data_IF_992494101698
#
_entry.id   IF_992494101698
#
_cell.length_a   1.000
_cell.length_b   1.000
_cell.length_c   1.000
_cell.angle_alpha   90.00
_cell.angle_beta   90.00
_cell.angle_gamma   90.00
#
_symmetry.space_group_name_H-M   'P 1'
#
loop_
_entity.id
_entity.type
_entity.pdbx_description
1 polymer ?
#
# COMPACT_ATOMS: atom_id res chain seq x y z
N UNK A 1 11.51 4.59 -18.84
CA UNK A 1 12.47 4.46 -20.30
C UNK A 1 11.69 3.81 -21.41
N UNK A 2 11.81 2.50 -21.19
CA UNK A 2 11.47 1.55 -21.92
C UNK A 2 9.93 1.66 -22.20
N UNK A 3 9.21 2.36 -21.60
CA UNK A 3 7.53 2.33 -21.67
C UNK A 3 7.45 3.45 -22.24
N UNK A 4 7.69 4.87 -21.57
CA UNK A 4 7.03 6.50 -21.79
C UNK A 4 7.89 6.49 -23.47
N UNK A 5 8.87 6.11 -23.56
CA UNK A 5 9.73 6.17 -24.72
C UNK A 5 8.87 5.65 -26.11
N UNK A 6 9.02 4.19 -25.74
CA UNK A 6 7.95 3.35 -26.89
C UNK A 6 6.45 3.50 -27.27
N UNK A 7 6.19 4.09 -25.89
CA UNK A 7 4.44 4.02 -25.80
C UNK A 7 4.02 5.81 -25.22
N UNK A 8 4.63 6.43 -25.16
CA UNK A 8 3.86 7.66 -24.27
C UNK A 8 3.85 8.77 -24.58
N UNK A 9 5.14 8.86 -25.09
CA UNK A 9 5.83 10.23 -25.11
C UNK A 9 4.98 11.48 -26.32
N UNK A 10 4.81 10.92 -27.36
CA UNK A 10 3.73 11.64 -28.37
C UNK A 10 1.88 11.36 -27.97
N UNK A 11 1.82 11.10 -27.18
CA UNK A 11 0.53 11.35 -25.99
C UNK A 11 0.69 12.52 -24.96
N UNK A 12 1.60 12.39 -24.28
CA UNK A 12 1.70 13.07 -23.05
C UNK A 12 2.21 14.72 -23.36
N UNK A 13 2.72 15.32 -24.24
CA UNK A 13 3.56 16.29 -24.93
C UNK A 13 2.61 17.47 -24.27
N UNK A 14 1.55 18.02 -24.89
CA UNK A 14 0.90 18.94 -24.67
C UNK A 14 -0.18 19.24 -23.17
N UNK A 15 0.57 17.78 -22.41
CA UNK A 15 0.01 18.03 -20.63
C UNK A 15 0.43 17.64 -19.54
N UNK A 16 1.74 17.54 -19.81
CA UNK A 16 2.66 17.83 -19.04
C UNK A 16 2.85 18.73 -17.86
N UNK A 17 2.54 19.75 -18.44
CA UNK A 17 2.80 21.08 -17.15
C UNK A 17 1.76 21.33 -16.69
N UNK A 18 0.67 20.59 -17.25
CA UNK A 18 -0.86 20.74 -16.39
C UNK A 18 -0.90 19.47 -15.42
N UNK A 19 0.02 18.34 -16.07
CA UNK A 19 -0.07 17.53 -14.47
C UNK A 19 1.29 17.50 -13.65
N UNK A 20 2.27 18.08 -14.15
CA UNK A 20 2.81 18.39 -12.84
C UNK A 20 2.37 19.41 -11.90
N UNK A 21 1.78 20.45 -12.13
CA UNK A 21 1.27 21.35 -11.51
C UNK A 21 -0.05 20.89 -10.45
N UNK A 22 -0.58 19.60 -10.95
CA UNK A 22 -1.85 18.90 -10.13
C UNK A 22 -0.99 17.79 -8.91
N UNK A 23 0.42 17.20 -9.56
CA UNK A 23 0.96 16.38 -8.90
C UNK A 23 1.57 17.35 -7.85
N UNK A 24 1.97 18.55 -7.99
CA UNK A 24 2.21 19.17 -6.87
C UNK A 24 1.38 19.38 -5.93
N UNK A 25 0.29 19.85 -6.33
CA UNK A 25 -0.94 20.59 -5.53
C UNK A 25 -1.70 19.01 -5.04
N UNK A 26 -1.56 18.10 -5.50
CA UNK A 26 -2.00 16.99 -4.55
C UNK A 26 -1.32 16.79 -3.04
N UNK A 27 0.25 16.69 -3.88
CA UNK A 27 0.97 16.98 -2.47
C UNK A 27 1.33 17.81 -1.65
N UNK A 28 1.04 19.30 -1.83
CA UNK A 28 0.81 19.65 -1.32
C UNK A 28 -0.36 19.68 -0.15
N UNK A 29 -1.16 19.72 -0.48
CA UNK A 29 -2.68 19.50 -0.26
C UNK A 29 -2.51 18.08 1.13
N UNK A 30 -2.00 16.88 0.42
CA UNK A 30 -1.77 16.17 1.70
C UNK A 30 -0.60 16.43 2.39
N UNK A 31 0.30 17.15 2.52
CA UNK A 31 1.34 17.41 3.34
C UNK A 31 0.81 18.66 4.41
N UNK A 32 0.13 19.55 3.60
CA UNK A 32 -0.82 20.67 4.04
C UNK A 32 -1.20 20.01 5.56
N UNK A 33 -2.15 18.44 5.32
CA UNK A 33 -2.87 18.34 6.29
C UNK A 33 -2.81 17.27 7.51
N UNK A 34 -1.12 16.95 7.25
CA UNK A 34 -0.18 15.76 8.29
C UNK A 34 0.45 17.01 8.75
N UNK A 35 0.91 17.80 8.27
CA UNK A 35 2.05 18.25 8.61
C UNK A 35 1.68 18.99 10.15
N UNK A 36 0.71 19.11 10.57
CA UNK A 36 0.22 19.80 12.10
C UNK A 36 1.06 18.50 12.99
N UNK A 37 0.51 17.59 12.25
CA UNK A 37 0.82 16.09 13.43
C UNK A 37 2.60 15.58 12.95
N UNK A 38 3.71 16.34 12.77
CA UNK A 38 4.61 15.93 12.43
C UNK A 38 5.72 15.29 13.28
N UNK A 39 5.16 15.87 14.94
CA UNK A 39 5.71 15.83 15.66
C UNK A 39 4.43 15.17 16.75
N UNK A 40 3.49 14.27 16.82
CA UNK A 40 2.84 13.68 17.54
C UNK A 40 3.00 12.49 17.47
N UNK A 41 2.85 12.08 18.78
CA UNK A 41 3.55 10.52 18.60
C UNK A 41 2.35 9.40 18.47
N UNK A 42 2.66 8.15 18.35
CA UNK A 42 1.71 7.09 18.05
C UNK A 42 2.14 5.76 18.87
N UNK A 43 1.05 5.29 19.65
CA UNK A 43 1.33 3.80 20.39
C UNK A 43 -0.05 3.05 20.10
N UNK A 44 0.49 1.70 19.91
CA UNK A 44 -0.47 0.46 20.09
C UNK A 44 -0.67 0.21 20.96
N UNK A 45 -1.48 -0.46 21.35
CA UNK A 45 -1.56 -1.37 22.86
C UNK A 45 -1.88 -2.63 21.74
N UNK A 46 -0.94 -3.94 22.11
CA UNK A 46 -0.85 -5.25 21.79
C UNK A 46 -1.84 -6.02 22.29
N UNK A 47 -2.26 -6.40 21.36
CA UNK A 47 -3.53 -7.48 21.20
C UNK A 47 -3.19 -8.83 21.87
N UNK A 48 -3.73 -9.16 23.08
CA UNK A 48 -3.20 -9.91 23.84
C UNK A 48 -3.36 -11.56 23.19
N UNK A 49 -2.20 -12.53 22.55
CA UNK A 49 -3.00 -13.40 22.16
C UNK A 49 -1.88 -14.44 22.56
N UNK A 50 -2.63 -15.55 22.99
CA UNK A 50 -2.06 -16.62 23.61
C UNK A 50 -0.25 -17.45 22.33
N UNK A 51 0.33 -17.95 23.09
CA UNK A 51 1.57 -18.37 21.91
C UNK A 51 0.89 -19.37 20.49
N UNK A 52 -0.05 -20.52 20.94
CA UNK A 52 -1.23 -21.15 20.24
C UNK A 52 -0.98 -20.28 18.91
N UNK A 53 -2.17 -19.34 19.30
CA UNK A 53 -3.04 -18.48 18.38
C UNK A 53 -1.84 -17.65 18.07
N UNK A 54 -0.69 -17.36 18.14
CA UNK A 54 0.02 -16.73 16.91
C UNK A 54 0.88 -17.20 16.71
N UNK A 55 1.24 -18.96 16.74
CA UNK A 55 1.75 -19.87 16.31
C UNK A 55 1.13 -19.96 15.13
N UNK A 56 -0.45 -19.97 14.79
CA UNK A 56 -1.35 -20.51 14.13
C UNK A 56 -1.06 -19.04 13.24
N UNK A 57 -1.56 -18.12 13.55
CA UNK A 57 -1.25 -17.06 12.77
C UNK A 57 -0.39 -17.38 11.88
N UNK A 58 1.07 -17.41 12.39
CA UNK A 58 2.37 -17.39 11.34
C UNK A 58 2.40 -18.49 10.61
N UNK A 59 1.75 -19.58 11.16
CA UNK A 59 1.46 -20.93 10.25
C UNK A 59 0.55 -20.25 8.76
N UNK A 60 -0.84 -19.89 9.28
CA UNK A 60 -1.29 -19.32 8.03
C UNK A 60 -0.83 -18.24 6.89
N UNK A 61 0.07 -16.92 8.14
CA UNK A 61 1.10 -16.20 7.23
C UNK A 61 1.67 -17.13 6.20
N UNK A 62 2.39 -18.28 6.47
CA UNK A 62 3.50 -18.88 5.61
C UNK A 62 2.76 -19.47 4.38
N UNK A 63 1.80 -20.32 4.19
CA UNK A 63 0.87 -20.84 3.54
C UNK A 63 0.35 -19.60 2.34
N UNK A 64 -0.37 -18.59 2.97
CA UNK A 64 -0.74 -17.69 2.17
C UNK A 64 0.96 -16.90 1.70
N UNK A 65 1.45 -16.85 2.37
CA UNK A 65 2.70 -16.52 1.48
C UNK A 65 3.12 -17.22 0.46
N UNK A 66 3.24 -18.47 0.66
CA UNK A 66 3.50 -19.67 -0.93
C UNK A 66 2.18 -19.32 -1.71
N UNK A 67 1.29 -18.91 -1.41
CA UNK A 67 0.08 -19.31 -2.40
C UNK A 67 0.37 -17.93 -3.24
N UNK A 68 0.47 -16.50 -2.39
CA UNK A 68 0.59 -15.58 -3.27
C UNK A 68 1.77 -15.10 -3.60
N UNK A 69 3.06 -15.49 -3.36
CA UNK A 69 4.25 -15.30 -4.00
C UNK A 69 5.09 -16.82 -4.46
N UNK A 70 4.09 -17.11 -5.52
CA UNK A 70 4.40 -18.77 -5.78
C UNK A 70 5.91 -18.61 -6.29
N UNK A 71 6.36 -17.83 -7.26
CA UNK A 71 7.75 -17.39 -8.03
C UNK A 71 8.95 -17.54 -6.80
N UNK A 72 8.30 -16.35 -6.07
CA UNK A 72 9.27 -16.17 -4.90
C UNK A 72 10.15 -17.73 -4.41
N UNK A 73 9.16 -18.55 -4.25
CA UNK A 73 9.09 -20.10 -3.66
C UNK A 73 9.55 -21.14 -4.89
N UNK A 74 9.76 -20.28 -6.03
CA UNK A 74 10.48 -21.36 -7.11
C UNK A 74 9.25 -22.23 -7.68
N UNK A 75 7.82 -21.91 -7.11
CA UNK A 75 7.00 -23.20 -7.73
C UNK A 75 6.39 -23.05 -9.18
N UNK A 76 6.74 -21.95 -9.60
CA UNK A 76 6.17 -21.40 -10.86
C UNK A 76 6.91 -20.16 -11.28
N UNK A 77 6.61 -20.12 -13.02
CA UNK A 77 6.92 -18.64 -13.45
C UNK A 77 5.70 -17.56 -13.20
N UNK A 78 4.62 -18.23 -12.74
CA UNK A 78 3.47 -16.98 -12.56
C UNK A 78 3.86 -16.18 -11.53
N UNK A 79 4.03 -14.76 -11.51
CA UNK A 79 3.71 -14.05 -10.60
C UNK A 79 2.66 -14.29 -9.45
N UNK A 80 1.52 -14.20 -10.14
CA UNK A 80 0.15 -14.13 -8.85
C UNK A 80 0.05 -16.00 -8.44
N UNK A 81 -1.08 -15.69 -7.85
CA UNK A 81 -1.48 -16.83 -7.28
C UNK A 81 -1.49 -17.86 -7.38
N UNK A 82 -0.80 -18.97 -6.77
CA UNK A 82 -0.73 -20.87 -6.61
C UNK A 82 -2.35 -21.12 -7.14
N UNK A 83 -2.98 -21.07 -5.84
CA UNK A 83 -4.01 -21.39 -5.88
C UNK A 83 -5.37 -20.37 -6.46
N UNK A 84 -6.17 -20.12 -7.44
CA UNK A 84 -6.72 -19.31 -7.94
C UNK A 84 -8.78 -18.93 -6.64
N UNK A 85 -8.54 -18.78 -5.27
CA UNK A 85 -9.08 -18.78 -4.29
C UNK A 85 -9.23 -17.41 -3.90
N UNK A 86 -9.61 -16.82 -4.71
CA UNK A 86 -9.76 -15.39 -5.44
C UNK A 86 -8.35 -14.43 -4.63
N UNK A 87 -8.27 -12.83 -4.09
CA UNK A 87 -6.92 -12.21 -3.72
C UNK A 87 -6.69 -12.96 -2.79
N UNK A 88 -5.66 -14.45 -2.22
CA UNK A 88 -5.07 -14.62 -1.22
C UNK A 88 -3.88 -13.66 -0.58
N UNK A 89 -3.19 -12.51 -1.42
CA UNK A 89 -2.85 -11.60 -0.94
C UNK A 89 -3.22 -11.05 0.13
N UNK A 90 -4.60 -10.63 0.22
CA UNK A 90 -5.71 -9.79 1.62
C UNK A 90 -5.12 -10.52 2.27
N UNK A 91 -5.64 -12.07 2.50
CA UNK A 91 -5.27 -13.41 3.35
C UNK A 91 -3.90 -13.15 3.87
N UNK A 92 -3.14 -12.86 3.72
CA UNK A 92 -1.30 -12.66 3.99
C UNK A 92 -1.40 -11.62 4.74
N UNK A 93 -1.56 -10.31 4.12
CA UNK A 93 -1.81 -8.95 4.85
C UNK A 93 -2.76 -8.98 6.01
N UNK A 94 -3.85 -9.29 5.78
CA UNK A 94 -5.18 -9.35 7.01
C UNK A 94 -4.52 -10.43 8.07
N UNK A 95 -3.52 -11.64 7.85
CA UNK A 95 -2.88 -12.07 8.74
C UNK A 95 -1.56 -11.51 9.77
N UNK A 96 -1.03 -10.68 8.75
CA UNK A 96 0.43 -9.78 9.05
C UNK A 96 -0.25 -8.77 9.86
N UNK A 97 -1.38 -7.86 9.74
CA UNK A 97 -1.56 -6.98 10.81
C UNK A 97 -1.85 -7.93 12.06
N UNK A 98 -3.07 -8.48 12.17
CA UNK A 98 -3.05 -9.26 13.29
C UNK A 98 -2.11 -9.90 14.11
N UNK A 99 -0.98 -10.71 13.29
CA UNK A 99 0.54 -10.53 14.38
C UNK A 99 1.10 -9.41 14.20
N UNK A 100 1.29 -8.50 13.66
CA UNK A 100 1.90 -6.93 14.29
C UNK A 100 1.41 -6.71 15.32
N UNK A 101 0.22 -6.42 15.44
CA UNK A 101 -0.83 -6.20 16.96
C UNK A 101 -0.56 -7.26 17.67
N UNK A 102 -0.44 -8.35 17.74
CA UNK A 102 0.22 -8.95 18.98
C UNK A 102 1.66 -9.10 19.22
N UNK A 103 2.55 -8.42 18.66
CA UNK A 103 3.86 -8.46 19.15
C UNK A 103 4.25 -7.33 19.74
N UNK A 104 5.12 -7.71 20.49
CA UNK A 104 5.31 -6.79 21.99
C UNK A 104 6.90 -6.38 21.81
N UNK A 105 7.24 -7.83 21.63
CA UNK A 105 8.91 -7.76 21.19
C UNK A 105 9.49 -8.30 20.45
N UNK A 106 11.06 -8.70 20.04
CA UNK A 106 11.22 -9.93 18.86
C UNK A 106 11.46 -10.78 19.74
N UNK A 107 10.84 -12.11 19.50
CA UNK A 107 11.12 -13.11 19.92
C UNK A 107 11.26 -14.57 19.37
N UNK A 108 10.77 -15.56 19.06
CA UNK A 108 11.18 -16.51 18.08
C UNK A 108 10.16 -16.45 17.16
N UNK A 109 8.93 -16.07 17.30
CA UNK A 109 7.59 -16.20 16.64
C UNK A 109 7.90 -14.49 15.43
N UNK A 110 8.54 -13.64 15.89
CA UNK A 110 8.61 -12.79 15.05
C UNK A 110 9.96 -12.75 14.18
N UNK A 111 10.96 -13.66 14.69
CA UNK A 111 12.14 -13.92 14.27
C UNK A 111 11.78 -14.53 13.21
N UNK A 112 11.21 -15.55 13.22
CA UNK A 112 10.61 -16.04 11.76
C UNK A 112 9.40 -15.66 10.57
N UNK A 113 9.06 -14.24 11.36
CA UNK A 113 8.39 -13.67 10.51
C UNK A 113 8.89 -12.96 9.67
N UNK A 114 10.25 -12.07 10.98
CA UNK A 114 11.26 -11.47 9.95
C UNK A 114 11.74 -12.11 8.63
N UNK A 115 12.60 -13.28 8.86
CA UNK A 115 13.00 -14.14 8.24
C UNK A 115 12.14 -14.52 6.49
N UNK A 116 11.05 -14.39 6.89
CA UNK A 116 10.38 -14.90 5.89
C UNK A 116 10.04 -13.35 5.06
N UNK A 117 10.30 -12.07 6.06
CA UNK A 117 9.93 -10.98 5.07
C UNK A 117 11.38 -10.63 4.31
N UNK A 118 12.17 -10.86 5.08
CA UNK A 118 13.75 -10.39 4.24
C UNK A 118 13.29 -11.53 2.94
N UNK A 119 13.34 -12.83 2.92
CA UNK A 119 13.37 -13.51 1.85
C UNK A 119 12.16 -13.83 0.93
N UNK A 120 11.09 -12.62 1.05
CA UNK A 120 10.02 -12.75 0.18
C UNK A 120 10.38 -11.04 -0.71
N UNK A 121 10.97 -10.04 0.42
CA UNK A 121 11.84 -8.62 -0.03
C UNK A 121 13.16 -9.23 -1.43
N UNK A 122 14.08 -9.80 -0.67
CA UNK A 122 15.18 -10.42 -1.57
C UNK A 122 15.06 -11.15 -2.82
N UNK A 123 13.47 -11.69 -2.99
CA UNK A 123 13.27 -12.10 -4.37
C UNK A 123 12.19 -11.46 -4.94
N UNK A 124 11.82 -10.16 -4.49
CA UNK A 124 11.27 -8.87 -5.53
C UNK A 124 10.12 -8.65 -4.89
N UNK A 125 9.21 -8.90 -4.11
CA UNK A 125 7.88 -9.27 -3.35
C UNK A 125 8.32 -7.96 -1.85
N UNK A 126 8.54 -6.92 -2.37
CA UNK A 126 9.28 -5.89 -1.45
C UNK A 126 8.22 -4.47 -0.68
N UNK A 127 7.04 -4.46 -1.50
CA UNK A 127 6.41 -3.33 -1.62
C UNK A 127 5.85 -2.93 0.17
N UNK A 128 5.13 -4.46 0.62
CA UNK A 128 4.36 -3.89 1.59
C UNK A 128 5.51 -4.66 2.72
N UNK A 129 6.09 -5.91 2.10
CA UNK A 129 7.19 -6.22 3.07
C UNK A 129 8.21 -5.72 4.37
N UNK A 130 8.73 -4.41 3.22
CA UNK A 130 9.99 -3.90 3.17
C UNK A 130 8.72 -2.78 4.87
N UNK A 131 7.65 -2.69 4.37
CA UNK A 131 7.33 -1.50 5.54
C UNK A 131 6.54 -2.03 6.97
N UNK A 132 6.79 -3.24 6.89
CA UNK A 132 6.44 -4.62 7.74
C UNK A 132 7.58 -4.91 8.42
N UNK A 133 8.50 -4.42 7.70
CA UNK A 133 9.99 -4.18 8.74
C UNK A 133 10.13 -3.22 9.32
N UNK A 134 10.20 -1.91 8.30
CA UNK A 134 10.06 -0.92 9.08
C UNK A 134 8.95 -0.54 10.40
N UNK A 135 8.06 -1.16 10.36
CA UNK A 135 6.97 -1.34 11.76
C UNK A 135 7.66 -2.25 12.86
N UNK A 136 8.37 -3.50 12.53
CA UNK A 136 8.93 -3.90 13.32
C UNK A 136 10.26 -3.08 14.09
N UNK A 137 11.00 -2.67 13.00
CA UNK A 137 12.26 -1.46 13.98
C UNK A 137 12.00 -0.67 14.93
N UNK A 138 10.58 0.00 14.01
CA UNK A 138 9.80 1.43 14.75
C UNK A 138 9.02 0.99 15.70
N UNK A 139 8.09 -0.16 16.06
CA UNK A 139 6.91 -0.63 16.98
C UNK A 139 7.47 -1.91 18.01
N UNK A 140 8.31 -2.53 17.68
CA UNK A 140 8.64 -3.95 18.48
C UNK A 140 10.28 -3.63 18.68
N UNK A 141 10.68 -3.34 18.22
CA UNK A 141 12.56 -3.17 18.56
C UNK A 141 12.94 -1.62 19.15
N UNK A 142 12.53 -0.99 18.95
CA UNK A 142 12.44 0.01 19.77
C UNK A 142 11.21 0.85 20.50
N UNK A 143 12.15 0.20 21.57
CA UNK A 143 11.16 0.93 23.54
C UNK A 143 10.73 1.92 23.67
N UNK A 144 11.71 3.20 22.58
CA UNK A 144 11.41 4.30 23.34
C UNK A 144 10.26 4.94 22.89
N UNK A 145 9.96 5.39 24.29
CA UNK A 145 8.44 5.61 24.64
C UNK A 145 7.72 7.47 23.57
N UNK A 146 8.70 7.28 22.79
CA UNK A 146 8.50 8.52 21.71
C UNK A 146 8.63 8.21 20.81
N UNK A 147 7.95 8.26 19.57
CA UNK A 147 8.12 8.25 17.60
C UNK A 147 8.17 9.11 17.16
N UNK A 148 8.77 9.88 16.43
CA UNK A 148 8.24 10.81 15.33
C UNK A 148 8.35 10.16 14.46
N UNK A 149 7.36 10.49 12.82
CA UNK A 149 6.95 10.05 11.98
C UNK A 149 7.78 10.41 10.76
N UNK A 150 8.43 10.71 11.25
CA UNK A 150 10.04 11.21 9.88
C UNK A 150 9.82 9.25 8.61
N UNK A 151 9.64 8.81 9.11
CA UNK A 151 9.37 7.57 8.27
C UNK A 151 8.03 7.77 7.10
N UNK A 152 6.95 7.88 7.65
CA UNK A 152 5.87 8.18 6.96
C UNK A 152 6.61 9.22 5.64
N UNK A 153 6.77 10.26 6.04
CA UNK A 153 7.56 11.60 5.35
C UNK A 153 8.23 11.07 4.33
N UNK A 154 9.50 10.58 4.95
CA UNK A 154 10.34 9.70 4.40
C UNK A 154 10.48 9.04 3.44
N UNK A 155 9.23 8.08 3.33
CA UNK A 155 8.34 7.16 2.04
C UNK A 155 7.82 8.12 1.15
N UNK A 156 6.94 9.26 1.68
CA UNK A 156 6.30 9.67 0.73
C UNK A 156 7.21 11.21 0.10
N UNK A 157 8.68 11.14 0.68
CA UNK A 157 9.54 12.25 0.29
C UNK A 157 10.52 11.43 -0.69
N UNK A 158 10.69 10.29 -0.84
CA UNK A 158 11.01 9.47 -1.64
C UNK A 158 10.48 9.25 -2.88
N UNK A 159 9.22 8.93 -2.47
CA UNK A 159 8.07 8.79 -3.46
C UNK A 159 8.29 10.06 -4.38
N UNK A 160 7.92 10.94 -3.80
CA UNK A 160 7.88 12.52 -4.21
C UNK A 160 9.15 12.98 -5.22
N UNK A 161 10.40 12.42 -4.69
CA UNK A 161 11.27 12.64 -5.30
C UNK A 161 11.28 11.63 -6.31
N UNK A 162 11.00 10.56 -6.17
CA UNK A 162 10.73 9.80 -7.26
C UNK A 162 10.39 9.51 -8.77
N UNK A 163 8.85 10.32 -8.12
CA UNK A 163 8.38 10.76 -9.18
C UNK A 163 8.58 12.33 -9.68
N UNK A 164 8.83 13.31 -8.88
CA UNK A 164 9.68 14.24 -9.51
C UNK A 164 11.31 14.18 -10.47
N UNK A 165 12.01 13.37 -9.90
CA UNK A 165 13.09 13.03 -10.57
C UNK A 165 12.60 12.19 -12.15
N UNK A 166 12.06 11.16 -12.20
CA UNK A 166 11.39 10.77 -13.58
C UNK A 166 10.78 11.77 -14.25
N UNK A 167 10.22 12.92 -14.10
CA UNK A 167 9.18 13.74 -14.88
C UNK A 167 10.60 14.47 -15.30
N UNK A 168 11.48 15.05 -14.58
CA UNK A 168 12.47 15.89 -14.77
C UNK A 168 13.20 15.40 -16.03
N UNK A 169 13.51 13.86 -15.89
CA UNK A 169 14.49 13.14 -16.70
C UNK A 169 13.55 12.83 -17.83
N UNK A 170 11.85 12.93 -17.70
CA UNK A 170 11.79 12.61 -19.47
C UNK A 170 12.00 14.37 -20.39
N UNK A 171 12.37 15.22 -19.91
CA UNK A 171 12.87 16.43 -20.64
C UNK A 171 14.25 15.98 -21.43
N UNK A 172 15.17 15.91 -20.35
CA UNK A 172 16.67 15.45 -20.50
C UNK A 172 17.13 14.10 -21.94
N UNK A 173 17.24 14.36 -22.82
CA UNK A 173 18.11 13.42 -23.36
C UNK A 173 19.56 12.87 -23.47
N UNK A 174 20.17 13.31 -22.96
CA UNK A 174 21.52 12.85 -22.92
C UNK A 174 22.29 12.24 -21.88
N UNK A 175 23.03 10.82 -21.64
CA UNK A 175 23.19 9.96 -20.63
C UNK A 175 24.52 9.37 -20.55
N UNK A 176 25.73 10.24 -19.80
CA UNK A 176 26.74 10.34 -19.68
C UNK A 176 27.60 9.33 -18.32
N UNK A 177 28.56 8.40 -18.39
CA UNK A 177 29.38 7.72 -17.39
C UNK A 177 29.37 8.13 -16.52
N UNK A 178 28.93 9.37 -15.42
CA UNK A 178 29.05 9.70 -14.26
C UNK A 178 28.05 8.52 -13.46
N UNK A 179 27.30 7.89 -14.14
CA UNK A 179 25.95 7.55 -13.46
C UNK A 179 25.98 6.22 -12.66
N UNK A 180 26.84 6.04 -11.99
CA UNK A 180 27.31 4.87 -11.37
C UNK A 180 26.79 4.56 -9.69
N UNK A 181 26.74 5.53 -9.00
CA UNK A 181 26.60 6.02 -7.53
C UNK A 181 25.53 6.46 -7.92
N UNK A 182 25.14 7.15 -8.74
CA UNK A 182 23.49 7.55 -9.48
C UNK A 182 22.53 6.44 -9.46
N UNK A 183 23.06 5.15 -10.31
CA UNK A 183 22.32 4.23 -10.77
C UNK A 183 22.05 3.52 -8.77
N UNK A 184 22.92 3.51 -7.89
CA UNK A 184 22.67 2.52 -6.69
C UNK A 184 21.33 3.07 -6.01
N UNK A 185 21.97 4.60 -5.81
CA UNK A 185 20.26 5.35 -5.66
C UNK A 185 19.61 5.39 -5.84
N UNK A 186 19.49 5.57 -7.42
CA UNK A 186 18.14 5.01 -8.11
C UNK A 186 17.73 3.63 -8.30
N UNK A 187 18.68 2.50 -7.89
CA UNK A 187 17.85 1.51 -7.94
C UNK A 187 17.00 1.37 -6.47
N UNK A 188 16.87 2.08 -6.17
CA UNK A 188 16.23 2.34 -4.89
C UNK A 188 15.43 3.11 -4.23
N UNK A 189 15.21 4.17 -5.50
CA UNK A 189 14.20 5.42 -5.60
C UNK A 189 13.66 5.16 -7.36
N UNK A 190 14.00 4.86 -8.09
CA UNK A 190 14.01 4.55 -8.84
C UNK A 190 13.52 2.88 -9.68
N UNK A 191 12.11 2.34 -8.73
CA UNK A 191 12.22 0.84 -9.52
C UNK A 191 11.21 1.12 -11.02
N UNK A 192 11.83 0.18 -11.74
CA UNK A 192 10.70 0.58 -12.76
C UNK A 192 9.34 0.50 -12.71
N UNK A 193 8.36 0.11 -11.46
CA UNK A 193 7.08 0.37 -11.10
C UNK A 193 7.11 1.85 -11.01
N UNK A 194 8.42 2.60 -10.39
CA UNK A 194 7.69 4.05 -10.19
C UNK A 194 7.44 5.16 -11.51
N UNK A 195 8.50 4.41 -12.79
CA UNK A 195 8.03 5.01 -14.10
C UNK A 195 7.06 3.90 -14.50
N UNK A 196 6.19 2.91 -14.56
CA UNK A 196 5.17 2.53 -14.61
C UNK A 196 4.13 3.40 -13.72
N UNK A 197 3.98 3.85 -12.67
CA UNK A 197 2.77 4.39 -11.77
C UNK A 197 2.71 5.74 -12.48
N UNK A 198 4.08 6.13 -13.25
CA UNK A 198 3.83 7.76 -13.86
C UNK A 198 3.48 7.41 -15.03
N UNK A 199 3.83 6.94 -16.07
CA UNK A 199 2.99 6.40 -17.18
C UNK A 199 1.25 5.98 -17.14
N UNK A 200 0.81 5.55 -15.78
CA UNK A 200 -0.66 5.55 -15.71
C UNK A 200 -1.06 6.62 -15.45
N UNK A 201 -0.12 7.48 -14.64
CA UNK A 201 -0.88 9.11 -13.89
C UNK A 201 -0.94 9.52 -15.33
N UNK A 202 0.00 9.93 -16.19
CA UNK A 202 0.21 10.49 -17.45
C UNK A 202 -1.55 10.03 -18.58
N UNK A 203 -1.69 8.72 -18.64
CA UNK A 203 -2.58 7.97 -19.33
C UNK A 203 -4.17 8.64 -18.52
N UNK A 204 -4.01 8.74 -17.24
CA UNK A 204 -5.49 8.91 -16.82
C UNK A 204 -5.51 10.68 -17.48
N UNK A 205 -4.41 11.56 -17.45
CA UNK A 205 -4.13 13.03 -17.71
C UNK A 205 -4.64 13.01 -19.26
N UNK A 206 -4.75 12.49 -19.73
CA UNK A 206 -5.16 12.32 -21.75
C UNK A 206 -6.16 11.80 -21.43
N UNK A 207 -6.61 10.33 -20.78
CA UNK A 207 -8.20 9.93 -21.02
C UNK A 207 -9.06 10.81 -20.44
N UNK A 208 -8.76 11.79 -19.24
CA UNK A 208 -9.75 12.50 -19.17
C UNK A 208 -10.08 13.79 -19.78
N UNK A 209 -9.13 14.30 -20.89
CA UNK A 209 -8.73 15.25 -21.92
C UNK A 209 -9.62 14.57 -23.27
N UNK A 210 -9.19 13.77 -23.47
CA UNK A 210 -9.82 13.41 -24.54
C UNK A 210 -11.07 12.04 -24.65
N UNK A 211 -11.58 11.42 -23.28
CA UNK A 211 -12.31 10.67 -23.38
C UNK A 211 -13.52 11.60 -22.41
N UNK A 212 -12.92 11.85 -21.29
CA UNK A 212 -13.72 12.82 -20.06
C UNK A 212 -13.98 11.60 -18.28
N UNK A 213 -14.86 11.66 -17.99
CA UNK A 213 -15.02 11.14 -16.84
C UNK A 213 -15.80 9.52 -17.07
N UNK A 214 -14.87 8.79 -16.26
CA UNK A 214 -15.78 7.44 -15.73
C UNK A 214 -15.71 6.89 -14.17
N UNK A 215 -17.24 6.92 -14.42
CA UNK A 215 -17.67 6.50 -12.63
C UNK A 215 -17.49 4.91 -12.21
N UNK A 216 -17.22 4.31 -13.28
CA UNK A 216 -16.58 2.34 -13.35
C UNK A 216 -15.36 2.52 -11.85
N UNK A 217 -14.69 3.56 -11.60
CA UNK A 217 -13.76 3.07 -10.56
C UNK A 217 -14.52 3.50 -8.86
N UNK A 218 -15.80 3.83 -9.10
CA UNK A 218 -16.96 4.25 -7.64
C UNK A 218 -17.31 2.48 -7.56
N UNK A 219 -17.43 2.05 -8.62
CA UNK A 219 -17.76 0.63 -8.42
C UNK A 219 -16.81 0.10 -7.89
N UNK A 220 -15.76 -0.16 -8.13
CA UNK A 220 -14.41 -1.01 -8.26
C UNK A 220 -14.29 -0.67 -6.32
N UNK A 221 -14.12 0.90 -6.04
CA UNK A 221 -13.72 0.73 -4.15
C UNK A 221 -15.08 0.35 -3.53
N UNK A 222 -16.71 0.15 -4.04
CA UNK A 222 -17.77 -0.39 -3.11
C UNK A 222 -17.97 -1.75 -2.98
N UNK A 223 -17.15 -2.48 -4.14
CA UNK A 223 -16.92 -4.04 -4.53
C UNK A 223 -15.88 -4.26 -3.92
N UNK A 224 -14.45 -3.50 -3.49
CA UNK A 224 -13.27 -4.32 -2.68
C UNK A 224 -14.10 -4.22 -1.37
N UNK A 225 -15.05 -3.75 -1.06
CA UNK A 225 -15.30 -4.04 0.79
C UNK A 225 -15.97 -5.75 0.60
N UNK A 226 -16.09 -6.43 -0.42
CA UNK A 226 -16.23 -7.54 -0.20
C UNK A 226 -15.16 -8.56 -0.61
N UNK A 227 -14.63 -8.94 0.54
CA UNK A 227 -13.52 -9.53 0.75
C UNK A 227 -13.17 -10.65 -0.13
N UNK A 228 -11.99 -11.06 -1.06
CA UNK A 228 -12.45 -12.45 -1.68
C UNK A 228 -12.98 -12.01 -2.86
N UNK A 229 -13.69 -11.12 -3.38
CA UNK A 229 -14.75 -10.98 -4.62
C UNK A 229 -13.56 -10.56 -5.62
N UNK A 230 -14.14 -11.32 -6.76
CA UNK A 230 -13.10 -10.81 -8.15
C UNK A 230 -13.76 -9.60 -8.95
N UNK A 231 -14.85 -8.88 -8.16
CA UNK A 231 -14.99 -7.85 -8.62
C UNK A 231 -14.34 -6.44 -8.40
N UNK A 232 -13.83 -6.26 -7.03
CA UNK A 232 -13.73 -5.72 -6.58
C UNK A 232 -12.09 -5.40 -6.52
N UNK A 233 -11.40 -4.77 -6.29
CA UNK A 233 -10.04 -4.68 -5.79
C UNK A 233 -8.82 -4.44 -7.13
N UNK A 234 -7.87 -4.88 -7.17
CA UNK A 234 -6.88 -4.59 -8.51
C UNK A 234 -6.72 -5.63 -9.70
N UNK A 235 -7.87 -6.57 -9.43
CA UNK A 235 -8.16 -7.31 -10.97
C UNK A 235 -9.60 -7.37 -11.11
N UNK A 236 -10.11 -6.08 -10.59
CA UNK A 236 -11.65 -5.89 -11.22
C UNK A 236 -11.22 -5.40 -12.57
N UNK A 237 -12.74 -5.80 -13.10
CA UNK A 237 -12.85 -4.78 -14.18
C UNK A 237 -13.21 -3.59 -14.17
N UNK A 238 -13.58 -2.88 -13.22
CA UNK A 238 -13.72 -1.71 -12.75
C UNK A 238 -12.78 -1.12 -12.10
N UNK A 239 -11.23 -1.76 -12.31
CA UNK A 239 -10.51 -0.82 -11.78
C UNK A 239 -9.78 0.08 -12.89
N UNK A 240 -9.22 1.56 -12.50
CA UNK A 240 -9.05 2.77 -13.29
C UNK A 240 -7.89 1.89 -14.13
N UNK A 241 -6.93 1.39 -13.78
CA UNK A 241 -5.64 0.82 -14.72
C UNK A 241 -6.72 -0.40 -15.86
N UNK A 242 -7.38 -0.50 -15.69
CA UNK A 242 -8.15 -1.58 -16.87
C UNK A 242 -9.14 -0.87 -17.78
N UNK A 243 -9.72 0.53 -17.37
CA UNK A 243 -10.21 1.21 -17.50
C UNK A 243 -9.13 2.17 -18.67
N UNK A 244 -7.94 2.52 -18.15
CA UNK A 244 -6.39 3.06 -18.97
C UNK A 244 -6.23 2.19 -20.33
N UNK A 245 -6.27 1.10 -19.87
CA UNK A 245 -5.66 -0.21 -20.46
C UNK A 245 -6.46 -0.41 -21.59
N UNK A 246 -7.36 0.48 -21.93
CA UNK A 246 -8.26 -0.12 -22.91
C UNK A 246 -8.27 1.42 -23.83
N UNK A 247 -7.38 2.49 -23.64
CA UNK A 247 -7.18 3.16 -24.62
C UNK A 247 -5.75 3.67 -24.43
N UNK A 248 -4.92 3.55 -23.45
CA UNK A 248 -3.69 3.71 -23.84
C UNK A 248 -2.45 2.24 -22.75
N UNK A 249 -2.19 1.60 -23.54
CA UNK A 249 -1.72 0.61 -23.32
C UNK A 249 -0.46 0.62 -22.07
N UNK A 250 -0.68 0.09 -20.87
CA UNK A 250 -0.24 0.86 -19.32
C UNK A 250 0.20 -0.50 -18.69
N UNK A 251 1.38 -0.95 -17.97
CA UNK A 251 1.95 -2.33 -17.24
C UNK A 251 1.16 -2.42 -15.32
N UNK A 252 -0.32 -1.77 -15.65
CA UNK A 252 -0.46 -1.83 -14.38
C UNK A 252 0.00 -0.61 -13.65
N UNK A 253 -0.90 -0.27 -12.30
CA UNK A 253 -0.33 0.34 -11.13
C UNK A 253 -0.37 1.84 -11.42
N UNK A 254 -0.96 2.80 -10.44
CA UNK A 254 -0.55 4.24 -10.99
C UNK A 254 -0.74 4.79 -9.98
N UNK A 255 -0.53 5.75 -9.45
CA UNK A 255 -0.14 7.06 -8.75
C UNK A 255 -1.57 7.09 -8.33
N UNK A 256 -1.98 6.99 -7.01
CA UNK A 256 -3.25 7.36 -5.81
C UNK A 256 -3.90 7.88 -6.56
N UNK A 257 -3.82 8.96 -6.95
CA UNK A 257 -5.11 9.59 -6.85
C UNK A 257 -5.29 9.80 -8.91
N UNK A 258 -4.81 9.08 -9.24
CA UNK A 258 -5.05 8.13 -11.00
C UNK A 258 -6.75 8.05 -11.10
N UNK A 259 -6.92 7.65 -10.01
CA UNK A 259 -8.32 7.05 -9.95
C UNK A 259 -9.15 7.81 -9.87
N UNK A 260 -8.71 8.69 -8.89
CA UNK A 260 -9.80 10.28 -9.24
C UNK A 260 -9.63 10.74 -10.12
N UNK A 261 -8.59 10.97 -10.95
CA UNK A 261 -8.83 11.29 -12.24
C UNK A 261 -9.74 10.68 -13.23
N UNK A 262 -9.62 9.57 -13.19
CA UNK A 262 -10.46 9.11 -14.17
C UNK A 262 -11.82 9.28 -13.91
N UNK A 263 -12.13 9.42 -12.60
CA UNK A 263 -13.53 9.58 -12.03
C UNK A 263 -13.92 11.36 -12.65
N UNK A 264 -13.17 12.23 -12.17
CA UNK A 264 -13.67 13.90 -12.04
C UNK A 264 -12.43 14.91 -12.50
N UNK A 265 -11.49 14.06 -13.09
CA UNK A 265 -10.73 14.73 -13.96
C UNK A 265 -9.44 15.34 -12.59
N UNK A 266 -8.47 16.04 -13.00
CA UNK A 266 -7.47 16.66 -11.88
C UNK A 266 -8.18 17.02 -10.61
N UNK A 267 -9.33 17.62 -10.33
CA UNK A 267 -10.04 17.85 -9.01
C UNK A 267 -10.89 16.41 -8.34
N UNK A 268 -11.04 15.58 -9.00
CA UNK A 268 -10.75 14.44 -8.36
C UNK A 268 -9.60 13.87 -7.63
N UNK A 269 -8.92 13.72 -8.35
CA UNK A 269 -7.28 13.73 -7.83
C UNK A 269 -6.82 14.16 -6.51
N UNK A 270 -7.44 15.81 -6.72
CA UNK A 270 -7.44 16.51 -5.41
C UNK A 270 -8.24 16.00 -4.23
N UNK A 271 -9.45 15.56 -4.39
CA UNK A 271 -10.40 15.00 -3.25
C UNK A 271 -9.80 13.39 -2.77
N UNK A 272 -9.15 12.80 -3.33
CA UNK A 272 -8.33 11.38 -3.46
C UNK A 272 -7.26 12.01 -2.33
N UNK A 273 -6.39 12.95 -2.54
CA UNK A 273 -5.39 14.00 -1.57
C UNK A 273 -5.99 14.38 -0.34
N UNK A 274 -6.81 15.31 -0.46
CA UNK A 274 -7.96 15.37 1.12
C UNK A 274 -8.61 14.48 1.44
N UNK A 275 -8.66 13.27 1.01
CA UNK A 275 -9.54 11.95 1.84
C UNK A 275 -8.55 11.04 2.39
N UNK A 276 -7.40 11.21 1.32
CA UNK A 276 -5.47 10.72 1.96
C UNK A 276 -5.08 11.40 3.08
N UNK A 277 -5.23 12.57 2.91
CA UNK A 277 -4.16 13.24 3.99
C UNK A 277 -5.64 13.41 5.69
N UNK A 278 -6.84 13.51 5.06
CA UNK A 278 -7.52 13.35 6.16
C UNK A 278 -7.90 11.95 6.99
N UNK A 279 -7.83 10.63 6.08
CA UNK A 279 -7.71 9.67 7.02
C UNK A 279 -6.45 9.46 7.76
N UNK A 280 -5.28 9.59 7.67
CA UNK A 280 -3.90 9.64 8.30
C UNK A 280 -4.07 11.06 9.47
N UNK A 281 -4.43 12.02 8.95
CA UNK A 281 -4.87 12.96 10.10
C UNK A 281 -5.91 12.55 11.23
N UNK A 282 -6.89 11.72 10.86
CA UNK A 282 -7.73 11.36 11.74
C UNK A 282 -7.17 9.93 12.36
N UNK A 283 -6.18 9.41 12.36
CA UNK A 283 -5.30 8.38 12.89
C UNK A 283 -4.56 8.98 13.87
N UNK A 284 -3.99 10.37 13.46
CA UNK A 284 -3.19 10.95 14.85
C UNK A 284 -3.85 11.53 16.01
N UNK A 285 -5.18 12.28 15.54
CA UNK A 285 -6.35 12.93 16.37
C UNK A 285 -6.64 11.72 17.14
N UNK A 286 -7.68 10.66 16.44
CA UNK A 286 -7.99 9.37 17.70
C UNK A 286 -6.56 8.34 18.02
N UNK A 287 -5.47 8.62 17.93
CA UNK A 287 -4.95 7.68 18.66
C UNK A 287 -4.91 6.57 18.62
N UNK A 288 -4.67 5.45 17.59
CA UNK A 288 -4.79 4.11 17.70
C UNK A 288 -4.45 2.96 18.50
N UNK A 289 -4.93 3.33 19.97
CA UNK A 289 -4.83 2.52 21.00
C UNK A 289 -5.40 1.46 20.86
N UNK A 290 -6.20 0.98 20.39
CA UNK A 290 -7.50 -0.01 20.33
C UNK A 290 -8.30 -0.24 19.21
N UNK A 291 -8.78 -1.58 18.59
CA UNK A 291 -9.77 -1.89 17.89
C UNK A 291 -9.38 -1.11 16.34
N UNK A 292 -10.28 -0.91 15.68
CA UNK A 292 -10.81 0.10 14.38
C UNK A 292 -9.64 0.34 13.93
N UNK A 293 -9.16 1.66 14.82
CA UNK A 293 -8.09 2.83 14.78
C UNK A 293 -7.04 2.06 14.63
N UNK A 294 -6.85 1.07 15.39
CA UNK A 294 -5.16 0.09 15.48
C UNK A 294 -5.43 -0.58 14.46
N UNK A 295 -6.13 -1.42 13.88
CA UNK A 295 -6.08 -2.08 12.45
C UNK A 295 -5.80 -1.24 11.82
N UNK A 296 -7.32 0.19 11.51
CA UNK A 296 -6.57 0.86 10.38
C UNK A 296 -4.75 1.77 10.40
N UNK A 297 -4.26 1.75 11.46
CA UNK A 297 -2.86 2.60 11.81
C UNK A 297 -1.86 1.47 11.28
N UNK A 298 -1.87 0.45 11.75
CA UNK A 298 -1.32 -0.90 10.66
C UNK A 298 -1.12 -1.25 9.24
N UNK A 299 -2.36 -0.65 8.82
CA UNK A 299 -2.55 -1.12 7.36
C UNK A 299 -1.75 0.18 6.46
N UNK A 300 -2.05 1.50 7.43
CA UNK A 300 -1.56 2.76 6.76
C UNK A 300 -0.09 2.77 7.00
N UNK A 301 0.59 1.90 7.82
CA UNK A 301 2.22 1.81 7.77
C UNK A 301 2.52 0.98 7.05
N UNK A 302 1.94 0.01 7.06
CA UNK A 302 2.50 -1.47 5.81
C UNK A 302 2.23 -1.51 4.46
N UNK A 303 1.37 -1.06 4.78
CA UNK A 303 0.85 -0.19 2.88
C UNK A 303 0.58 0.86 2.06
N UNK A 304 1.45 1.77 2.76
CA UNK A 304 1.91 3.13 1.92
C UNK A 304 2.22 3.20 0.15
N UNK A 305 3.42 2.03 0.11
CA UNK A 305 3.65 1.84 -1.73
C UNK A 305 1.95 1.98 -2.20
N UNK A 306 1.52 0.21 -1.89
CA UNK A 306 0.33 -0.07 -2.32
C UNK A 306 -0.83 0.51 -2.64
N UNK A 307 -1.04 1.53 -1.34
CA UNK A 307 -1.82 3.06 -1.69
C UNK A 307 -1.29 3.90 -2.69
N UNK A 308 -0.12 4.25 -2.41
CA UNK A 308 0.25 5.59 -3.39
C UNK A 308 0.05 4.87 -5.10
N UNK A 309 0.54 3.21 -5.26
CA UNK A 309 0.71 2.91 -6.46
C UNK A 309 -0.90 2.14 -7.06
N UNK A 310 -1.55 2.31 -6.29
CA UNK A 310 -2.89 1.67 -6.70
C UNK A 310 -4.20 1.81 -6.23
N UNK A 311 -3.59 3.18 -5.50
CA UNK A 311 -5.20 3.76 -4.92
C UNK A 311 -5.89 2.82 -3.46
N UNK A 312 -7.17 3.44 -3.31
CA UNK A 312 -7.80 3.07 -2.11
C UNK A 312 -8.02 1.82 -1.89
N UNK A 313 -8.22 0.79 -3.38
CA UNK A 313 -8.58 -0.23 -3.16
C UNK A 313 -8.10 -1.43 -2.42
N UNK A 314 -6.76 -1.46 -1.85
CA UNK A 314 -6.00 -2.41 -1.19
C UNK A 314 -6.44 -2.48 0.58
N UNK A 315 -6.76 -1.27 0.64
CA UNK A 315 -7.23 -0.97 2.35
C UNK A 315 -8.26 -1.77 2.52
N UNK A 316 -9.53 -1.46 1.86
CA UNK A 316 -10.80 -2.46 2.36
C UNK A 316 -11.32 -3.32 2.49
N UNK A 317 -11.06 -4.45 1.70
CA UNK A 317 -10.75 -6.00 2.15
C UNK A 317 -9.69 -6.62 3.07
N UNK A 318 -8.46 -5.75 2.53
CA UNK A 318 -7.94 -6.30 4.27
C UNK A 318 -7.88 -5.65 5.75
N UNK A 319 -8.83 -4.65 5.78
CA UNK A 319 -9.61 -4.13 6.69
C UNK A 319 -10.78 -4.86 7.03
N UNK A 320 -11.58 -5.22 6.44
CA UNK A 320 -12.72 -6.06 6.59
C UNK A 320 -12.20 -7.32 6.88
N UNK A 321 -11.19 -7.99 6.75
CA UNK A 321 -11.04 -9.25 7.17
C UNK A 321 -10.78 -9.18 8.41
N UNK A 322 -9.69 -8.48 8.45
CA UNK A 322 -8.52 -8.14 9.81
C UNK A 322 -9.86 -7.61 10.67
N UNK A 323 -10.66 -6.86 10.49
CA UNK A 323 -11.28 -6.54 11.89
C UNK A 323 -12.86 -7.50 11.82
N UNK A 324 -13.05 -8.56 11.07
CA UNK A 324 -13.98 -9.74 11.29
C UNK A 324 -13.12 -10.70 12.15
N UNK A 325 -11.71 -10.62 12.05
CA UNK A 325 -10.69 -11.91 12.69
C UNK A 325 -10.46 -11.27 14.52
N UNK A 326 -10.11 -9.83 14.06
CA UNK A 326 -10.06 -9.37 15.53
C UNK A 326 -11.41 -9.52 16.51
N UNK A 327 -12.80 -9.33 15.46
CA UNK A 327 -13.94 -9.46 16.63
C UNK A 327 -13.74 -10.91 17.02
N UNK A 328 -13.49 -12.03 15.94
CA UNK A 328 -13.70 -13.65 16.37
C UNK A 328 -12.78 -13.67 17.10
N UNK A 329 -11.78 -13.24 17.07
CA UNK A 329 -10.83 -13.29 18.85
C UNK A 329 -11.17 -12.84 20.08
N UNK A 330 -11.54 -12.04 20.18
CA UNK A 330 -12.07 -11.12 21.56
C UNK A 330 -13.23 -12.02 21.59
N UNK A 331 -14.19 -12.24 20.62
CA UNK A 331 -15.37 -12.94 21.49
C UNK A 331 -14.88 -14.40 21.87
N UNK A 332 -13.96 -15.32 21.45
CA UNK A 332 -13.40 -16.13 21.87
C UNK A 332 -12.77 -15.92 23.35
N UNK A 333 -12.33 -15.18 23.39
CA UNK A 333 -11.50 -14.64 24.98
C UNK A 333 -12.74 -14.00 25.81
N UNK A 334 -13.81 -13.73 25.82
CA UNK A 334 -14.76 -13.55 26.28
C UNK A 334 -15.85 -15.26 26.60
N UNK A 335 -15.82 -15.74 25.81
CA UNK A 335 -16.21 -17.46 26.21
C UNK A 335 -15.50 -18.37 26.89
N UNK A 336 -14.00 -18.15 26.71
CA UNK A 336 -13.49 -18.83 27.60
C UNK A 336 -13.10 -18.14 28.97
N UNK A 337 -13.67 -16.63 29.21
CA UNK A 337 -13.90 -16.04 30.61
C UNK A 337 -14.83 -16.55 31.05
N UNK A 338 -16.00 -16.76 30.50
CA UNK A 338 -17.18 -16.81 31.23
C UNK A 338 -17.50 -18.39 31.82
N UNK A 339 -16.66 -19.33 30.77
CA UNK A 339 -16.66 -20.52 31.07
C UNK A 339 -15.79 -20.87 32.66
N UNK A 340 -14.65 -20.76 32.10
CA UNK A 340 -13.77 -20.83 34.02
C UNK A 340 -14.31 -20.15 35.04
N UNK A 341 -15.43 -19.23 35.13
CA UNK A 341 -16.08 -18.32 36.17
C UNK A 341 -17.60 -18.96 36.06
N UNK A 342 -17.99 -20.15 35.66
CA UNK A 342 -19.21 -20.84 36.18
C UNK A 342 -19.06 -22.71 36.27
N UNK A 343 -17.50 -22.53 35.67
CA UNK A 343 -16.44 -23.94 36.50
C UNK A 343 -16.01 -23.67 37.64
N UNK A 344 -15.94 -22.27 38.46
CA UNK A 344 -14.94 -22.20 39.51
C UNK A 344 -16.48 -21.67 40.87
#
# INVERSE_FOLDING_TARGET
>A
MWIIDNYGLEYYGEYLEEAKYWAYLFFLTYAALIFPYRNKQVAFKVLQLSFVLRSCLLFLIFIMAVNSYPRAFFLTSYRWNLIDIGNTQVLYLAFTVLFLLSSKRIFLLEAIHIGLLVFLSARGERAENMFTLVYYMVFVVNKIKQKNIIFIWASLILLFLGVSGEIIRAEDKEMTFAFFGERLIRSLFFQSTCTDVVHVYLSSMYYYKHIGFNFHPLINEVMSFIPLSPWGGAGGSYNFTEILRKTINNPGGGLFFTEGIVLLGPFGGWIYSLMFGLLIRSFYIYSPKYGIWAILGVLIIILPIRVLWYGFVYIPSTFVITYFLYLFFNYIKRFKYTYERKTS
#
